data_IF_402169416335
#
_entry.id   IF_402169416335
#
_cell.length_a   1.000
_cell.length_b   1.000
_cell.length_c   1.000
_cell.angle_alpha   90.00
_cell.angle_beta   90.00
_cell.angle_gamma   90.00
#
_symmetry.space_group_name_H-M   'P 1'
#
loop_
_entity.id
_entity.type
_entity.pdbx_description
1 polymer ?
#
# COMPACT_ATOMS: atom_id res chain seq x y z
N UNK A 1 26.07 -22.25 -53.63
CA UNK A 1 26.93 -21.32 -52.59
C UNK A 1 25.54 -20.71 -51.89
N UNK A 2 25.24 -20.82 -50.49
CA UNK A 2 24.60 -19.98 -49.78
C UNK A 2 25.02 -18.81 -48.83
N UNK A 3 24.78 -18.05 -48.95
CA UNK A 3 25.34 -17.01 -48.11
C UNK A 3 25.70 -16.55 -46.77
N UNK A 4 26.01 -16.79 -45.60
CA UNK A 4 25.82 -16.37 -44.19
C UNK A 4 25.14 -14.76 -43.79
N UNK A 5 23.94 -15.00 -43.79
CA UNK A 5 23.02 -14.02 -42.81
C UNK A 5 24.04 -13.12 -41.65
N UNK A 6 24.83 -12.07 -41.56
CA UNK A 6 24.68 -11.73 -39.88
C UNK A 6 23.68 -11.38 -39.04
N UNK A 7 23.22 -11.63 -37.96
CA UNK A 7 22.77 -11.89 -37.08
C UNK A 7 22.95 -10.37 -36.46
N UNK A 8 22.16 -9.33 -36.47
CA UNK A 8 22.05 -7.80 -36.60
C UNK A 8 21.73 -7.49 -35.02
N UNK A 9 22.87 -7.48 -34.44
CA UNK A 9 23.12 -6.88 -33.06
C UNK A 9 21.88 -6.49 -32.25
N UNK A 10 21.05 -5.63 -32.85
CA UNK A 10 19.24 -4.71 -32.64
C UNK A 10 18.61 -5.40 -31.57
N UNK A 11 18.46 -6.60 -31.66
CA UNK A 11 17.64 -7.37 -30.83
C UNK A 11 17.84 -7.48 -29.34
N UNK A 12 19.13 -7.19 -29.13
CA UNK A 12 19.67 -7.23 -27.38
C UNK A 12 19.48 -6.15 -26.52
N UNK A 13 19.63 -5.10 -27.68
CA UNK A 13 19.02 -3.90 -26.79
C UNK A 13 17.46 -3.48 -26.25
N UNK A 14 16.56 -3.95 -26.90
CA UNK A 14 15.15 -3.78 -26.80
C UNK A 14 14.70 -4.65 -25.43
N UNK A 15 15.70 -5.53 -24.98
CA UNK A 15 14.85 -6.80 -23.73
C UNK A 15 15.46 -5.56 -22.45
N UNK A 16 16.71 -4.84 -22.53
CA UNK A 16 16.95 -4.29 -21.67
C UNK A 16 16.19 -2.95 -20.91
N UNK A 17 14.65 -2.34 -22.04
CA UNK A 17 14.20 -1.59 -21.85
C UNK A 17 12.99 -1.63 -21.37
N UNK A 18 12.18 -2.67 -20.36
CA UNK A 18 10.89 -2.98 -19.84
C UNK A 18 11.00 -3.47 -18.20
N UNK A 19 12.22 -2.99 -17.79
CA UNK A 19 12.10 -3.48 -16.20
C UNK A 19 12.96 -1.91 -15.41
N UNK A 20 12.25 -1.06 -15.24
CA UNK A 20 11.71 -1.29 -14.04
C UNK A 20 10.54 -0.74 -13.48
N UNK A 21 9.68 -0.54 -12.31
CA UNK A 21 8.88 0.36 -11.35
C UNK A 21 7.27 -0.49 -11.64
N UNK A 22 7.16 -1.43 -11.76
CA UNK A 22 6.17 -2.02 -10.87
C UNK A 22 6.48 -2.20 -9.16
N UNK A 23 7.33 -0.73 -8.89
CA UNK A 23 7.56 -0.95 -7.22
C UNK A 23 6.56 -0.56 -6.54
N UNK A 24 5.31 -1.51 -6.49
CA UNK A 24 4.01 -1.43 -5.18
C UNK A 24 4.76 -1.10 -4.00
N UNK A 25 5.53 0.04 -3.76
CA UNK A 25 6.12 0.66 -2.22
C UNK A 25 4.54 0.36 -1.70
N UNK A 26 5.26 -0.89 -0.30
CA UNK A 26 4.46 -1.36 0.54
C UNK A 26 4.08 0.18 1.55
N UNK A 27 3.32 0.60 2.23
CA UNK A 27 3.49 2.23 2.77
C UNK A 27 4.53 1.79 3.99
N UNK A 28 5.37 3.18 4.19
CA UNK A 28 6.28 3.02 4.39
C UNK A 28 5.70 3.02 6.26
N UNK A 29 5.97 1.84 6.81
CA UNK A 29 5.91 1.47 8.17
C UNK A 29 6.97 1.76 9.65
N UNK A 30 6.75 2.89 10.20
CA UNK A 30 7.71 3.63 11.16
C UNK A 30 7.30 3.40 12.25
N UNK A 31 8.24 2.47 12.79
CA UNK A 31 8.25 1.76 14.31
C UNK A 31 8.12 3.26 15.35
N UNK A 32 7.14 3.21 16.28
CA UNK A 32 7.34 3.95 17.43
C UNK A 32 7.85 3.34 18.33
N UNK A 33 7.30 1.82 19.15
CA UNK A 33 8.04 1.12 19.81
C UNK A 33 8.10 -0.32 19.54
N UNK A 34 9.01 -0.76 20.05
CA UNK A 34 9.44 -2.38 19.53
C UNK A 34 9.85 -3.24 20.79
N UNK A 35 9.05 -4.21 21.21
CA UNK A 35 9.36 -5.10 22.39
C UNK A 35 9.00 -6.65 22.13
N UNK A 36 8.82 -7.39 22.97
CA UNK A 36 8.95 -8.85 23.01
C UNK A 36 7.42 -9.18 23.03
N UNK A 37 6.57 -8.53 22.83
CA UNK A 37 5.26 -8.92 22.06
C UNK A 37 4.73 -8.33 20.67
N UNK A 38 5.35 -7.21 20.36
CA UNK A 38 5.12 -6.93 19.11
C UNK A 38 5.71 -5.43 18.76
N UNK A 39 5.21 -5.03 17.93
CA UNK A 39 5.65 -3.70 17.27
C UNK A 39 4.68 -2.51 17.65
N UNK A 40 4.97 -1.04 17.79
CA UNK A 40 3.47 -0.46 17.44
C UNK A 40 4.12 0.75 16.30
N UNK A 41 3.40 1.06 15.35
CA UNK A 41 4.01 1.60 14.03
C UNK A 41 3.25 2.61 13.81
N UNK A 42 3.28 3.83 12.92
CA UNK A 42 2.85 5.04 12.09
C UNK A 42 3.33 4.34 10.87
N UNK A 43 2.37 4.23 9.79
CA UNK A 43 1.92 4.24 8.50
C UNK A 43 1.64 5.38 7.60
N UNK A 44 2.34 6.39 7.50
CA UNK A 44 2.26 7.47 6.56
C UNK A 44 1.38 7.45 5.12
N UNK A 45 0.60 7.83 5.06
CA UNK A 45 0.09 7.94 3.28
C UNK A 45 0.83 8.70 2.63
N UNK A 46 1.86 9.04 2.03
CA UNK A 46 2.63 9.39 1.47
C UNK A 46 2.92 9.30 0.23
N UNK A 47 3.20 10.88 -0.87
CA UNK A 47 3.19 10.51 -2.18
C UNK A 47 4.41 11.22 -2.77
N UNK A 48 5.23 10.93 -3.55
CA UNK A 48 6.71 11.90 -3.77
C UNK A 48 6.17 12.61 -4.71
N UNK A 49 6.94 14.04 -4.63
CA UNK A 49 7.38 14.59 -5.26
C UNK A 49 8.99 14.97 -6.10
N UNK A 50 8.93 15.73 -6.53
CA UNK A 50 10.16 16.06 -7.47
C UNK A 50 11.20 16.37 -6.28
N UNK A 51 10.65 17.04 -5.36
CA UNK A 51 11.80 17.24 -4.52
C UNK A 51 11.37 17.16 -2.83
N UNK A 52 9.62 16.95 -2.68
CA UNK A 52 9.51 16.67 -1.32
C UNK A 52 8.53 15.22 -1.52
N UNK A 53 8.01 15.04 -0.05
CA UNK A 53 7.46 14.21 0.39
C UNK A 53 5.71 14.90 0.49
N UNK A 54 4.51 14.72 0.38
CA UNK A 54 3.38 15.13 0.46
C UNK A 54 2.66 14.06 1.54
N UNK A 55 2.21 14.04 2.69
CA UNK A 55 1.35 13.15 3.32
C UNK A 55 0.01 13.40 3.44
N UNK A 56 -0.80 12.67 3.31
CA UNK A 56 -2.12 12.34 2.80
C UNK A 56 -2.62 11.62 4.60
N UNK A 57 -2.60 11.85 5.56
CA UNK A 57 -3.00 10.69 6.36
C UNK A 57 -2.02 9.68 6.90
N UNK A 58 -2.66 8.93 7.61
CA UNK A 58 -1.53 7.95 7.94
C UNK A 58 -2.54 6.59 8.67
N UNK A 59 -2.14 5.63 9.15
CA UNK A 59 -2.72 4.36 9.77
C UNK A 59 -1.89 3.89 10.98
N UNK A 60 -2.25 3.91 12.18
CA UNK A 60 -1.42 3.70 13.19
C UNK A 60 -1.98 2.16 13.99
N UNK A 61 -0.68 1.34 13.88
CA UNK A 61 -1.13 -0.30 14.20
C UNK A 61 0.02 -0.78 15.23
N UNK A 62 -0.65 -2.24 15.53
CA UNK A 62 0.55 -3.25 15.90
C UNK A 62 0.21 -4.20 15.28
N UNK A 63 2.02 -4.74 15.43
CA UNK A 63 2.19 -5.82 14.56
C UNK A 63 2.50 -6.99 15.64
N UNK A 64 1.87 -7.73 16.20
CA UNK A 64 3.04 -8.93 16.89
C UNK A 64 3.78 -10.13 16.19
N UNK A 65 4.76 -10.32 16.87
CA UNK A 65 5.69 -11.55 16.42
C UNK A 65 5.19 -12.61 15.37
N UNK A 66 3.62 -13.27 16.21
CA UNK A 66 3.19 -14.09 15.16
C UNK A 66 2.60 -14.08 13.78
N UNK A 67 2.84 -12.62 13.36
CA UNK A 67 2.43 -11.98 12.20
C UNK A 67 0.53 -11.32 12.44
N UNK A 68 0.26 -11.64 13.45
CA UNK A 68 -1.09 -11.02 13.78
C UNK A 68 -1.31 -9.75 13.88
N UNK A 69 -2.06 -8.63 13.07
CA UNK A 69 -2.10 -7.17 13.11
C UNK A 69 -3.13 -6.48 13.39
N UNK A 70 -3.02 -5.21 13.93
CA UNK A 70 -4.59 -4.20 14.45
C UNK A 70 -4.10 -3.00 13.57
N UNK A 71 -4.86 -2.55 13.01
CA UNK A 71 -4.72 -0.66 12.29
C UNK A 71 -6.01 -0.43 12.80
N UNK A 72 -5.60 0.82 12.59
CA UNK A 72 -6.59 2.16 12.40
C UNK A 72 -6.67 3.26 11.32
N UNK A 73 -6.91 4.49 10.73
CA UNK A 73 -6.32 5.29 10.07
C UNK A 73 -7.18 6.02 9.35
N UNK A 74 -6.66 6.83 8.40
CA UNK A 74 -7.34 7.59 7.94
C UNK A 74 -6.10 8.32 6.48
N UNK A 75 -6.95 8.25 5.42
CA UNK A 75 -6.97 8.86 3.89
C UNK A 75 -7.70 9.85 3.62
N UNK A 76 -6.67 10.98 3.39
CA UNK A 76 -6.83 12.25 2.85
C UNK A 76 -6.90 13.13 1.79
N UNK A 77 -6.21 11.62 0.51
CA UNK A 77 -5.68 12.08 -0.36
C UNK A 77 -6.96 12.27 -1.30
N UNK A 78 -7.65 12.42 -1.48
CA UNK A 78 -9.15 12.54 -1.99
C UNK A 78 -9.51 13.95 -1.48
N UNK A 79 -10.62 14.18 -2.29
CA UNK A 79 -11.19 16.08 -1.58
C UNK A 79 -12.30 15.40 0.13
N UNK A 80 -12.46 14.32 0.12
CA UNK A 80 -13.24 13.35 1.44
C UNK A 80 -12.48 12.82 1.63
N UNK A 81 -11.79 13.11 3.16
CA UNK A 81 -11.42 11.48 4.54
C UNK A 81 -12.01 10.27 4.18
N UNK A 82 -11.43 9.18 3.81
CA UNK A 82 -11.85 8.02 4.22
C UNK A 82 -10.85 7.87 5.42
N UNK A 83 -12.02 6.79 6.39
CA UNK A 83 -11.30 5.73 7.22
C UNK A 83 -11.52 4.48 7.25
N UNK A 84 -10.60 3.70 8.20
CA UNK A 84 -10.26 2.52 7.65
C UNK A 84 -10.04 2.25 9.21
N UNK A 85 -10.31 0.62 9.24
CA UNK A 85 -9.64 -0.15 10.74
C UNK A 85 -9.84 -1.51 9.77
N UNK A 86 -8.75 -2.61 10.70
CA UNK A 86 -8.56 -3.55 10.20
C UNK A 86 -7.87 -4.38 10.75
N UNK A 87 -7.79 -5.55 10.56
CA UNK A 87 -7.00 -7.06 11.41
C UNK A 87 -6.82 -7.70 11.07
N UNK A 88 -5.38 -8.43 11.41
CA UNK A 88 -4.76 -10.13 10.73
C UNK A 88 -4.55 -10.71 11.86
N UNK A 89 -5.22 -11.76 11.32
CA UNK A 89 -4.48 -13.22 12.09
C UNK A 89 -3.26 -13.56 11.25
N UNK A 90 -2.08 -14.30 11.98
CA UNK A 90 -0.89 -14.44 11.65
C UNK A 90 -1.24 -15.34 10.77
N UNK A 91 -1.98 -15.81 10.34
CA UNK A 91 -2.24 -17.14 8.91
C UNK A 91 -2.87 -16.13 8.01
N UNK A 92 -4.49 -17.15 7.55
CA UNK A 92 -4.62 -16.44 6.60
C UNK A 92 -5.75 -15.72 6.55
N UNK A 93 -6.29 -15.06 7.72
CA UNK A 93 -7.62 -14.59 7.45
C UNK A 93 -7.32 -13.05 8.11
N UNK A 94 -7.97 -12.47 7.53
CA UNK A 94 -8.28 -10.66 7.54
C UNK A 94 -9.32 -10.50 7.61
N UNK A 95 -9.74 -9.30 8.29
CA UNK A 95 -10.63 -8.22 8.71
C UNK A 95 -10.61 -6.64 8.16
N UNK A 96 -10.96 -5.99 7.35
CA UNK A 96 -10.94 -4.79 7.54
C UNK A 96 -11.93 -4.49 6.91
N UNK A 97 -12.62 -2.67 7.30
CA UNK A 97 -13.88 -2.07 7.60
C UNK A 97 -13.02 -0.62 7.10
N UNK A 98 -13.96 -0.07 5.98
CA UNK A 98 -13.95 1.47 6.22
C UNK A 98 -15.03 2.32 5.55
N UNK A 99 -14.98 3.35 6.01
CA UNK A 99 -16.33 4.56 5.68
C UNK A 99 -15.80 5.74 4.90
N UNK A 100 -16.13 6.19 3.70
CA UNK A 100 -16.11 6.93 3.27
C UNK A 100 -17.63 8.07 3.29
N UNK A 101 -17.71 9.05 2.60
CA UNK A 101 -19.03 10.13 2.72
C UNK A 101 -19.38 9.93 0.88
N UNK A 102 -20.76 9.61 1.33
CA UNK A 102 -21.29 9.43 -0.49
C UNK A 102 -21.55 10.24 -1.27
N UNK A 103 -21.18 11.29 -0.97
CA UNK A 103 -21.06 12.15 -1.95
C UNK A 103 -22.67 13.27 -2.29
N UNK A 104 -23.22 12.75 -2.09
CA UNK A 104 -24.40 12.93 -2.35
C UNK A 104 -25.07 13.98 -1.33
N UNK A 105 -25.09 15.60 -1.34
CA UNK A 105 -25.88 15.94 -0.01
C UNK A 105 -25.28 16.35 1.68
N UNK A 106 -23.99 15.70 1.38
CA UNK A 106 -23.49 15.87 2.62
C UNK A 106 -24.46 14.72 3.64
N UNK A 107 -25.17 13.81 3.25
CA UNK A 107 -26.29 13.16 4.35
C UNK A 107 -25.93 11.71 4.03
N UNK A 108 -24.84 11.20 3.19
CA UNK A 108 -24.53 9.91 3.09
C UNK A 108 -23.44 9.41 3.40
N UNK A 109 -22.84 8.45 4.25
CA UNK A 109 -21.67 7.34 4.08
C UNK A 109 -22.07 6.43 3.46
N UNK A 110 -20.60 5.73 2.80
CA UNK A 110 -20.69 4.52 2.13
C UNK A 110 -19.60 3.24 2.78
N UNK A 111 -20.08 2.23 3.69
CA UNK A 111 -19.15 1.84 4.83
C UNK A 111 -19.47 0.60 3.77
N UNK A 112 -17.86 -0.40 3.77
CA UNK A 112 -17.73 -1.89 3.95
C UNK A 112 -16.70 -2.39 4.64
N UNK A 113 -17.13 -3.69 4.82
CA UNK A 113 -16.70 -4.63 5.68
C UNK A 113 -15.90 -5.88 4.39
N UNK A 114 -14.20 -5.87 4.31
CA UNK A 114 -14.07 -7.59 3.65
C UNK A 114 -13.08 -8.38 4.77
N UNK A 115 -13.68 -9.50 3.84
CA UNK A 115 -13.03 -10.51 4.83
C UNK A 115 -12.30 -11.22 3.88
N UNK A 116 -11.22 -11.90 4.30
CA UNK A 116 -10.28 -12.87 3.23
C UNK A 116 -9.90 -13.76 4.40
N UNK A 117 -9.83 -15.17 3.66
CA UNK A 117 -9.53 -16.42 4.39
C UNK A 117 -8.86 -17.16 3.47
#
# INVERSE_FOLDING_TARGET
MPTPAFPSFTFALLVLALAPALANAEEPKLPIDSDEKGSVYIAPKVSPTETSVEAHGAAVGVQRKDGSSLYGGMDTSSTRPTYSVGGSTGGNVSFSAGAESDGKDKHGVKAGVQIKY
#
